data_IF_726258966246
#
_entry.id   IF_726258966246
#
_cell.length_a   1.000
_cell.length_b   1.000
_cell.length_c   1.000
_cell.angle_alpha   90.00
_cell.angle_beta   90.00
_cell.angle_gamma   90.00
#
_symmetry.space_group_name_H-M   'P 1'
#
loop_
_entity.id
_entity.type
_entity.pdbx_description
1 polymer ?
#
# COMPACT_ATOMS: atom_id res chain seq x y z
N UNK A 1 4.59 3.27 -4.93
CA UNK A 1 3.20 2.66 -5.37
C UNK A 1 2.56 3.61 -5.96
N UNK A 2 2.00 4.21 -6.72
CA UNK A 2 0.42 4.48 -7.11
C UNK A 2 -0.42 4.16 -6.19
N UNK A 3 -1.53 5.62 -5.81
CA UNK A 3 -3.06 4.95 -5.06
C UNK A 3 -3.61 3.87 -6.42
N UNK A 4 -3.57 3.69 -7.49
CA UNK A 4 -4.47 2.70 -8.18
C UNK A 4 -3.81 1.62 -8.31
N UNK A 5 -2.00 1.56 -8.47
CA UNK A 5 -1.61 0.49 -8.14
C UNK A 5 -1.98 -0.31 -6.98
N UNK A 6 -2.15 -0.02 -5.90
CA UNK A 6 -2.53 -0.37 -4.12
C UNK A 6 -4.01 -1.03 -4.34
N UNK A 7 -4.43 0.06 -5.21
CA UNK A 7 -6.10 -0.19 -5.07
C UNK A 7 -6.59 -1.94 -6.34
N UNK A 8 -5.31 -2.11 -7.02
CA UNK A 8 -5.50 -2.96 -8.56
C UNK A 8 -4.87 -3.99 -7.18
N UNK A 9 -4.02 -4.03 -6.62
CA UNK A 9 -3.35 -4.99 -5.49
C UNK A 9 -4.36 -5.88 -4.56
N UNK A 10 -5.03 -4.80 -3.91
CA UNK A 10 -6.20 -4.93 -2.72
C UNK A 10 -7.22 -5.78 -3.17
N UNK A 11 -7.46 -5.03 -4.24
CA UNK A 11 -8.81 -5.35 -4.94
C UNK A 11 -9.04 -6.53 -5.46
N UNK A 12 -7.44 -7.85 -5.35
CA UNK A 12 -7.62 -9.19 -5.72
C UNK A 12 -8.01 -9.98 -4.34
N UNK A 13 -7.67 -9.45 -3.09
CA UNK A 13 -7.63 -9.41 -1.95
C UNK A 13 -8.98 -9.30 -0.98
N UNK A 14 -9.93 -8.53 -1.59
CA UNK A 14 -11.23 -8.05 -1.09
C UNK A 14 -12.42 -7.78 -2.11
N UNK A 15 -13.70 -8.85 -1.19
CA UNK A 15 -14.69 -8.28 -2.10
C UNK A 15 -15.26 -6.52 -1.78
N UNK A 16 -14.43 -5.64 -1.28
CA UNK A 16 -14.67 -4.08 -0.79
C UNK A 16 -14.50 -3.42 -1.89
N UNK A 17 -15.29 -2.44 -2.33
CA UNK A 17 -14.73 -1.64 -3.50
C UNK A 17 -14.01 -0.58 -2.74
N UNK A 18 -12.77 -0.67 -3.22
CA UNK A 18 -11.97 0.47 -2.80
C UNK A 18 -12.00 1.71 -3.84
N UNK A 19 -12.06 2.94 -2.94
CA UNK A 19 -12.15 4.39 -3.75
C UNK A 19 -10.60 4.88 -3.78
N UNK A 20 -10.06 5.82 -4.71
CA UNK A 20 -8.85 6.57 -5.00
C UNK A 20 -8.89 7.41 -4.15
N UNK A 21 -10.17 8.24 -3.55
CA UNK A 21 -9.72 9.43 -2.79
C UNK A 21 -9.96 8.53 -1.13
N UNK A 22 -10.76 7.94 -0.69
CA UNK A 22 -10.89 6.57 0.65
C UNK A 22 -9.49 6.49 0.97
N UNK A 23 -8.99 5.51 -0.19
CA UNK A 23 -7.61 4.95 0.02
C UNK A 23 -6.30 5.68 -0.04
N UNK A 24 -6.12 7.48 -0.80
CA UNK A 24 -5.51 8.12 -0.66
C UNK A 24 -5.20 8.88 1.28
N UNK A 25 -6.29 8.91 1.32
CA UNK A 25 -6.39 9.39 2.65
C UNK A 25 -6.39 8.31 4.05
N UNK A 26 -6.69 7.26 3.66
CA UNK A 26 -6.28 5.94 4.57
C UNK A 26 -4.36 5.64 4.59
N UNK A 27 -4.15 5.99 3.45
CA UNK A 27 -2.40 6.11 3.56
C UNK A 27 -1.53 7.31 3.79
N UNK A 28 -2.74 8.46 3.90
CA UNK A 28 -2.13 9.37 4.55
C UNK A 28 -2.09 9.52 5.90
N UNK A 29 -3.53 8.70 6.70
CA UNK A 29 -3.88 8.65 7.98
C UNK A 29 -2.59 7.61 8.69
N UNK A 30 -2.25 6.72 7.55
CA UNK A 30 -1.50 5.46 8.12
C UNK A 30 0.32 5.75 8.15
N UNK A 31 0.30 7.18 7.97
CA UNK A 31 1.65 7.54 7.41
C UNK A 31 2.64 7.03 6.64
N UNK A 32 1.91 7.15 5.68
CA UNK A 32 2.70 6.80 4.16
C UNK A 32 3.16 7.86 3.59
N UNK A 33 4.36 8.45 2.95
CA UNK A 33 5.30 9.02 2.33
C UNK A 33 4.74 9.16 0.91
N UNK A 34 4.25 9.96 0.65
CA UNK A 34 3.85 10.47 -0.85
C UNK A 34 5.31 11.51 -1.51
N UNK A 35 5.52 10.78 -2.37
CA UNK A 35 6.95 11.34 -2.93
C UNK A 35 6.35 11.47 -4.56
N UNK A 36 6.94 12.12 -5.54
CA UNK A 36 7.39 12.87 -6.80
C UNK A 36 8.29 11.66 -6.94
N UNK A 37 8.08 11.18 -7.96
CA UNK A 37 8.77 10.20 -8.85
C UNK A 37 8.84 10.53 -10.38
N UNK A 38 9.94 10.81 -11.38
CA UNK A 38 9.96 11.31 -12.85
C UNK A 38 10.47 9.76 -13.27
N UNK A 39 9.37 9.59 -14.19
CA UNK A 39 10.09 8.49 -14.99
C UNK A 39 10.94 8.74 -16.41
N UNK A 40 11.93 8.32 -16.82
CA UNK A 40 12.47 8.66 -17.64
C UNK A 40 12.38 10.51 -18.33
N UNK A 41 12.54 11.14 -17.83
CA UNK A 41 12.17 12.52 -18.56
C UNK A 41 10.80 13.01 -19.02
N UNK A 42 9.68 12.31 -18.05
CA UNK A 42 8.12 12.35 -18.16
C UNK A 42 7.98 13.28 -16.90
N UNK A 43 6.37 13.53 -16.72
CA UNK A 43 5.96 13.99 -15.94
C UNK A 43 5.56 13.71 -14.56
N UNK A 44 5.80 14.33 -13.39
CA UNK A 44 5.81 13.72 -12.10
C UNK A 44 5.26 12.48 -11.62
N UNK A 45 4.96 11.82 -11.43
CA UNK A 45 3.80 10.37 -10.82
C UNK A 45 4.21 10.40 -9.41
N UNK A 46 2.97 10.90 -8.72
CA UNK A 46 2.65 10.65 -7.44
C UNK A 46 2.79 9.24 -6.65
N UNK A 47 4.04 8.68 -5.81
CA UNK A 47 3.85 7.62 -5.35
C UNK A 47 4.23 7.43 -3.93
N UNK A 48 3.64 6.25 -3.02
CA UNK A 48 3.87 6.13 -1.79
C UNK A 48 5.53 5.16 -1.96
N UNK A 49 5.91 5.73 -0.36
CA UNK A 49 7.19 4.72 -0.45
C UNK A 49 6.81 3.58 0.29
N UNK A 50 7.05 2.60 0.13
CA UNK A 50 7.15 1.11 0.77
C UNK A 50 8.18 1.12 1.62
N UNK A 51 7.60 0.46 2.67
CA UNK A 51 8.38 0.06 3.69
C UNK A 51 8.57 -1.13 3.93
N UNK A 52 9.00 -2.18 4.68
CA UNK A 52 9.40 -3.52 5.22
C UNK A 52 8.94 -3.36 6.41
N UNK A 53 7.85 -3.75 7.05
CA UNK A 53 7.36 -3.67 8.15
C UNK A 53 8.30 -5.45 8.71
N UNK A 54 8.91 -4.80 9.95
CA UNK A 54 9.50 -5.59 10.68
C UNK A 54 9.37 -5.23 12.80
N UNK A 55 9.02 -6.98 12.88
CA UNK A 55 9.09 -7.81 12.74
C UNK A 55 7.70 -8.29 12.02
N UNK A 56 8.17 -8.93 10.75
CA UNK A 56 6.70 -9.55 10.26
C UNK A 56 5.81 -10.02 11.02
N UNK A 57 4.49 -8.70 10.62
CA UNK A 57 3.52 -8.64 11.45
C UNK A 57 2.48 -10.13 11.74
N UNK A 58 2.72 -10.98 10.21
CA UNK A 58 2.04 -12.24 10.13
C UNK A 58 2.99 -13.40 10.73
N UNK A 59 4.30 -13.25 11.40
CA UNK A 59 4.85 -14.52 11.85
C UNK A 59 5.04 -14.60 12.75
N UNK A 60 3.65 -13.71 13.84
CA UNK A 60 3.63 -14.32 14.95
C UNK A 60 1.71 -15.20 15.19
N UNK A 61 1.16 -14.69 13.52
CA UNK A 61 -0.01 -15.21 13.60
C UNK A 61 0.01 -16.33 13.36
N UNK A 62 1.15 -17.18 12.45
CA UNK A 62 1.30 -18.53 12.11
C UNK A 62 1.39 -19.38 12.97
N UNK A 63 2.34 -19.10 14.12
CA UNK A 63 2.54 -19.93 15.35
C UNK A 63 1.84 -20.28 16.33
N UNK A 64 0.26 -19.97 16.04
CA UNK A 64 -0.77 -21.03 16.75
C UNK A 64 -1.66 -21.53 16.43
N UNK A 65 -1.25 -21.66 15.12
CA UNK A 65 -2.37 -22.97 13.89
C UNK A 65 -1.66 -23.81 13.75
N UNK A 66 -0.59 -24.45 14.32
CA UNK A 66 0.09 -25.77 14.23
C UNK A 66 0.94 -26.43 15.77
N UNK A 67 -0.16 -26.60 16.62
CA UNK A 67 -0.13 -27.24 17.83
C UNK A 67 -1.29 -28.67 17.28
#
# INVERSE_FOLDING_TARGET
MTTTEIITYLGYYTHHPLSLKHMGEALRKAGFEKVSRRRDGGSPIYVYKVRKILPCPLLNSCSSQMS
#
